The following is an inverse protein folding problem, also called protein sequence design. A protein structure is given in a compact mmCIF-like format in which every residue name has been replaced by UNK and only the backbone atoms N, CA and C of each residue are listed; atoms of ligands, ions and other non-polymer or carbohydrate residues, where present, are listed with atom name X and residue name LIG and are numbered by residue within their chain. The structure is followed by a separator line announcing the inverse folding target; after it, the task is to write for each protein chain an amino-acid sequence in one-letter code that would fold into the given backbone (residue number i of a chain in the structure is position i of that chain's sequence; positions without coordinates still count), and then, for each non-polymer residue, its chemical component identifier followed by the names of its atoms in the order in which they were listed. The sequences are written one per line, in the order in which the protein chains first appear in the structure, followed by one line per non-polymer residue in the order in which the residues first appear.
data_IF_033552182205
#
_entry.id   IF_033552182205
#
_cell.length_a   1.000
_cell.length_b   1.000
_cell.length_c   1.000
_cell.angle_alpha   90.00
_cell.angle_beta   90.00
_cell.angle_gamma   90.00
#
_symmetry.space_group_name_H-M   'P 1'
#
loop_
_entity.id
_entity.type
_entity.pdbx_description
1 polymer ?
#
# COMPACT_ATOMS: atom_id res chain seq x y z
N UNK A 1 -11.33 -12.25 10.74
CA UNK A 1 -12.12 -11.49 10.20
C UNK A 1 -11.45 -10.27 9.67
N UNK A 2 -11.78 -10.28 8.39
CA UNK A 2 -10.81 -9.51 7.51
C UNK A 2 -11.13 -8.18 7.54
N UNK A 3 -9.96 -7.30 7.90
CA UNK A 3 -10.36 -5.66 7.67
C UNK A 3 -9.46 -5.43 6.54
N UNK A 4 -10.22 -5.53 5.59
CA UNK A 4 -9.97 -4.34 4.36
C UNK A 4 -9.81 -2.77 4.10
N UNK A 5 -8.94 -2.30 5.03
CA UNK A 5 -8.98 -0.67 4.12
C UNK A 5 -8.18 -0.61 3.55
N UNK A 6 -8.32 0.20 2.57
CA UNK A 6 -8.02 0.54 1.09
C UNK A 6 -7.61 2.17 1.53
N UNK A 7 -6.45 2.91 1.18
CA UNK A 7 -5.90 3.69 1.13
C UNK A 7 -5.53 3.89 -0.52
N UNK A 8 -6.33 5.37 -0.43
CA UNK A 8 -6.53 6.25 -2.11
C UNK A 8 -5.95 7.27 -2.21
N UNK A 9 -4.92 7.43 -2.70
CA UNK A 9 -4.24 8.69 -3.07
C UNK A 9 -4.96 9.06 -4.39
N UNK A 10 -5.70 10.41 -3.94
CA UNK A 10 -6.10 11.16 -4.87
C UNK A 10 -6.03 12.66 -5.11
N UNK A 11 -5.41 13.13 -5.89
CA UNK A 11 -5.04 14.28 -6.07
C UNK A 11 -6.10 15.19 -6.80
N UNK A 12 -7.39 14.77 -7.33
CA UNK A 12 -7.90 15.62 -7.60
C UNK A 12 -9.35 15.31 -7.27
N UNK A 13 -10.51 16.51 -6.83
CA UNK A 13 -11.56 16.78 -6.34
C UNK A 13 -12.68 15.28 -7.27
N UNK A 14 -12.35 15.59 -8.72
CA UNK A 14 -12.74 14.81 -9.65
C UNK A 14 -12.57 13.04 -9.21
N UNK A 15 -11.65 12.71 -9.05
CA UNK A 15 -10.97 11.45 -9.00
C UNK A 15 -11.67 10.98 -7.49
N UNK A 16 -11.60 11.68 -6.82
CA UNK A 16 -12.34 10.84 -5.17
C UNK A 16 -13.68 11.09 -5.42
N UNK A 17 -14.32 11.76 -5.96
CA UNK A 17 -15.92 12.16 -6.16
C UNK A 17 -16.28 10.04 -7.20
N UNK A 18 -15.49 10.05 -8.07
CA UNK A 18 -15.50 8.83 -8.90
C UNK A 18 -15.26 7.53 -7.75
N UNK A 19 -14.71 7.74 -6.97
CA UNK A 19 -13.79 6.18 -5.84
C UNK A 19 -15.25 6.77 -4.90
N UNK A 20 -15.72 7.80 -4.44
CA UNK A 20 -16.94 7.67 -3.71
C UNK A 20 -18.07 6.60 -3.87
N UNK A 21 -18.06 7.62 -5.11
CA UNK A 21 -19.42 6.88 -6.20
C UNK A 21 -18.99 4.79 -6.19
N UNK A 22 -17.85 5.01 -6.42
CA UNK A 22 -17.25 3.32 -6.86
C UNK A 22 -18.06 2.45 -5.32
N UNK A 23 -17.55 3.08 -4.47
CA UNK A 23 -17.55 2.59 -2.95
C UNK A 23 -19.04 2.07 -2.55
N UNK A 24 -19.74 3.80 -2.77
CA UNK A 24 -21.25 3.28 -2.55
C UNK A 24 -22.03 2.34 -3.54
N UNK A 25 -21.90 2.64 -4.76
CA UNK A 25 -22.03 1.70 -5.90
C UNK A 25 -21.75 -0.52 -5.20
N UNK A 26 -21.13 -0.11 -4.72
CA UNK A 26 -20.50 -1.38 -3.98
C UNK A 26 -20.86 -2.13 -2.56
N UNK A 27 -21.81 -0.63 -1.79
CA UNK A 27 -22.52 -1.13 -0.27
C UNK A 27 -20.77 -1.43 0.27
N UNK A 28 -19.69 -0.70 0.24
CA UNK A 28 -18.82 -0.45 1.17
C UNK A 28 -18.23 0.38 2.25
N UNK A 29 -18.77 1.42 2.08
CA UNK A 29 -18.81 2.76 2.35
C UNK A 29 -18.18 2.10 4.10
N UNK A 30 -19.62 1.74 4.79
CA UNK A 30 -18.90 0.67 6.39
C UNK A 30 -17.45 -0.07 6.61
N UNK A 31 -16.83 -0.80 5.34
CA UNK A 31 -15.67 -1.10 5.04
C UNK A 31 -14.39 -0.46 5.11
N UNK A 32 -15.13 0.91 4.46
CA UNK A 32 -13.63 1.65 3.56
C UNK A 32 -13.71 2.71 4.12
N UNK A 33 -12.32 3.37 3.98
CA UNK A 33 -11.87 4.58 4.69
C UNK A 33 -10.78 5.36 3.07
N UNK A 34 -11.43 6.64 2.91
CA UNK A 34 -11.39 7.22 2.06
C UNK A 34 -10.02 8.21 3.22
N UNK A 35 -8.59 8.59 2.56
CA UNK A 35 -7.62 9.65 3.46
C UNK A 35 -7.01 10.49 1.97
N UNK A 36 -7.28 12.04 1.96
CA UNK A 36 -7.15 12.36 0.88
C UNK A 36 -5.73 12.96 1.52
N UNK A 37 -4.72 12.51 1.49
CA UNK A 37 -3.11 12.88 2.05
C UNK A 37 -2.06 12.40 1.03
N UNK A 38 -0.77 13.06 1.35
CA UNK A 38 -0.04 12.74 0.58
C UNK A 38 0.66 10.97 1.36
N UNK A 39 0.95 10.16 0.56
CA UNK A 39 1.36 8.91 1.05
C UNK A 39 1.96 9.08 2.38
N UNK A 40 3.21 9.93 2.44
CA UNK A 40 3.78 9.82 3.84
C UNK A 40 3.43 10.36 4.72
N UNK A 41 2.26 11.36 4.89
CA UNK A 41 1.29 11.50 5.77
C UNK A 41 0.67 10.90 5.98
N UNK A 42 0.05 9.98 5.43
CA UNK A 42 -0.94 8.63 5.41
C UNK A 42 -0.29 7.35 6.37
N UNK A 43 0.58 7.12 5.79
CA UNK A 43 1.71 5.89 6.29
C UNK A 43 1.70 7.03 7.95
N UNK A 44 2.35 7.87 8.19
CA UNK A 44 2.77 8.49 9.60
C UNK A 44 1.43 8.39 10.38
N UNK A 45 0.34 9.08 9.92
CA UNK A 45 -1.52 8.50 10.52
C UNK A 45 -1.60 7.46 10.95
N UNK A 46 -1.39 6.36 10.15
CA UNK A 46 -1.06 4.71 10.75
C UNK A 46 -0.72 4.96 11.42
N UNK A 47 0.63 4.64 11.82
CA UNK A 47 1.59 4.50 12.89
C UNK A 47 1.25 5.18 13.83
N UNK A 48 0.64 6.58 13.62
CA UNK A 48 0.16 7.24 15.46
C UNK A 48 -0.78 6.66 15.78
N UNK A 49 -1.91 6.11 14.64
CA UNK A 49 -3.03 5.44 15.70
C UNK A 49 -2.71 4.08 15.68
N UNK A 50 -1.46 3.25 15.68
CA UNK A 50 -1.97 1.89 16.06
C UNK A 50 -2.02 0.99 14.99
N UNK A 51 -2.74 1.71 13.42
CA UNK A 51 -3.28 0.54 12.83
C UNK A 51 -2.34 -0.21 12.08
N UNK A 52 -2.81 -1.63 11.31
CA UNK A 52 -2.20 -2.15 11.33
C UNK A 52 -2.64 -3.08 10.07
N UNK A 53 -2.14 -3.22 9.02
CA UNK A 53 -2.85 -4.28 8.03
C UNK A 53 -2.27 -5.65 7.52
N UNK A 54 -3.27 -6.45 7.16
CA UNK A 54 -2.90 -7.68 6.69
C UNK A 54 -2.37 -7.60 4.92
N UNK A 55 -2.95 -6.73 4.47
CA UNK A 55 -2.47 -6.39 2.70
C UNK A 55 -2.45 -5.08 2.54
N UNK A 56 -1.13 -4.92 2.54
CA UNK A 56 -1.00 -3.42 1.77
C UNK A 56 -0.86 -3.09 0.31
N UNK A 57 -1.85 -2.56 -0.47
CA UNK A 57 -1.59 -2.74 -2.12
C UNK A 57 -1.05 -1.44 -2.41
N UNK A 58 0.35 -1.25 -3.31
CA UNK A 58 0.58 0.17 -3.70
C UNK A 58 0.89 -0.08 -4.84
N UNK A 59 -0.36 0.78 -5.74
CA UNK A 59 -0.31 1.21 -7.47
C UNK A 59 -0.96 2.51 -7.28
N UNK A 60 0.69 3.41 -7.41
CA UNK A 60 1.07 4.59 -8.13
C UNK A 60 1.83 4.66 -9.22
N UNK A 61 1.34 6.10 -9.93
CA UNK A 61 2.12 6.79 -11.14
C UNK A 61 3.53 7.46 -9.80
N UNK A 62 4.07 6.61 -9.30
CA UNK A 62 4.87 7.52 -8.24
C UNK A 62 6.16 8.30 -8.88
N UNK A 63 7.20 9.23 -8.77
CA UNK A 63 8.19 9.12 -9.07
C UNK A 63 9.36 8.15 -8.78
N UNK A 64 10.52 8.40 -9.26
CA UNK A 64 11.62 7.71 -9.62
C UNK A 64 11.75 7.22 -7.54
N UNK A 65 12.08 5.79 -7.33
CA UNK A 65 12.32 5.10 -6.15
C UNK A 65 11.13 5.70 -5.21
N UNK A 66 10.37 6.16 -4.88
CA UNK A 66 9.15 6.59 -4.17
C UNK A 66 8.84 4.98 -3.72
N UNK A 67 9.03 3.85 -4.24
CA UNK A 67 8.71 2.60 -4.00
C UNK A 67 9.12 2.08 -2.85
N UNK A 68 11.13 2.33 -2.83
CA UNK A 68 11.17 2.40 -1.71
C UNK A 68 11.26 2.66 -0.96
N UNK A 69 10.79 4.09 -0.85
CA UNK A 69 10.60 5.17 0.65
C UNK A 69 9.41 4.26 0.91
N UNK A 70 8.37 4.07 -0.04
CA UNK A 70 7.23 3.34 0.72
C UNK A 70 7.57 2.06 1.78
N UNK A 71 8.44 1.07 1.33
CA UNK A 71 8.85 -0.10 1.83
C UNK A 71 9.51 0.13 3.10
N UNK A 72 10.80 1.17 2.86
CA UNK A 72 11.34 1.34 4.15
C UNK A 72 10.52 1.69 5.21
N UNK A 73 9.08 2.69 4.71
CA UNK A 73 8.59 3.33 5.96
C UNK A 73 7.48 2.08 6.51
N UNK A 74 6.66 1.47 5.55
CA UNK A 74 6.12 0.51 5.94
C UNK A 74 6.57 -0.47 6.98
N UNK A 75 7.70 -0.89 6.97
CA UNK A 75 8.81 -1.38 7.57
C UNK A 75 9.09 -0.57 8.95
N UNK A 76 9.44 0.47 8.85
CA UNK A 76 10.28 1.24 9.98
C UNK A 76 8.62 1.64 11.07
N UNK A 77 7.40 1.91 10.29
CA UNK A 77 6.30 1.98 11.32
C UNK A 77 6.06 0.58 11.85
N UNK A 78 6.22 -0.61 10.98
CA UNK A 78 5.56 -1.80 11.36
C UNK A 78 4.06 -1.69 11.07
N UNK A 79 3.59 -1.69 9.88
CA UNK A 79 2.26 -1.18 9.17
C UNK A 79 1.32 -2.46 8.76
N UNK A 80 2.64 -3.50 8.85
CA UNK A 80 1.99 -4.69 8.55
C UNK A 80 1.90 -5.88 9.74
N UNK A 81 0.53 -6.46 9.72
CA UNK A 81 0.61 -7.91 10.57
C UNK A 81 1.28 -8.90 10.49
N UNK A 82 2.10 -9.88 11.55
CA UNK A 82 2.84 -11.01 11.26
C UNK A 82 2.06 -11.53 10.12
N UNK A 83 2.89 -12.36 9.30
CA UNK A 83 2.16 -13.01 7.71
C UNK A 83 1.71 -11.96 7.13
N UNK A 84 1.69 -10.75 7.27
CA UNK A 84 0.97 -9.55 6.11
C UNK A 84 1.67 -9.40 4.67
N UNK A 85 1.17 -8.72 4.23
CA UNK A 85 1.99 -8.71 2.38
C UNK A 85 1.84 -7.52 2.19
N UNK A 86 3.03 -6.96 1.55
CA UNK A 86 2.96 -6.14 0.63
C UNK A 86 3.31 -5.71 -1.09
N UNK A 87 2.23 -5.74 -1.26
CA UNK A 87 2.36 -5.63 -2.82
C UNK A 87 2.49 -4.36 -3.55
N UNK A 88 3.08 -4.38 -4.74
CA UNK A 88 4.02 -3.05 -5.60
C UNK A 88 3.84 -3.25 -6.36
N UNK A 89 3.15 -2.30 -7.51
CA UNK A 89 3.02 -2.65 -8.68
C UNK A 89 3.79 -0.91 -8.81
N UNK A 90 4.91 -1.29 -10.09
CA UNK A 90 6.03 -0.54 -10.09
C UNK A 90 6.44 -0.71 -11.90
N UNK A 91 7.05 0.32 -12.38
CA UNK A 91 7.61 0.41 -13.52
C UNK A 91 9.59 0.51 -13.58
N UNK A 92 9.59 0.99 -13.10
CA UNK A 92 11.19 1.98 -13.37
C UNK A 92 11.94 1.95 -12.01
N UNK A 93 11.85 1.70 -10.78
CA UNK A 93 11.93 1.24 -9.15
C UNK A 93 13.10 0.07 -9.61
N UNK A 94 14.45 0.44 -8.98
CA UNK A 94 14.72 -0.75 -8.42
C UNK A 94 15.00 -1.51 -7.28
N UNK A 95 14.11 -2.69 -7.06
CA UNK A 95 13.63 -3.22 -5.51
C UNK A 95 14.58 -4.50 -5.15
N UNK A 96 14.71 -3.95 -3.57
CA UNK A 96 15.59 -5.40 -3.56
C UNK A 96 14.85 -6.36 -2.90
N UNK A 97 15.34 -7.64 -2.93
CA UNK A 97 14.98 -8.81 -2.54
C UNK A 97 14.61 -8.96 -0.91
N UNK A 98 15.14 -8.33 -0.38
CA UNK A 98 14.95 -8.17 1.15
C UNK A 98 14.79 -6.68 1.92
N UNK A 99 13.92 -6.15 2.47
CA UNK A 99 13.95 -5.14 3.12
C UNK A 99 13.82 -5.64 4.96
N UNK A 100 14.83 -5.80 5.73
CA UNK A 100 14.67 -6.14 6.92
C UNK A 100 13.63 -6.83 7.56
N UNK A 101 12.16 -6.88 7.81
CA UNK A 101 11.76 -7.63 8.48
C UNK A 101 11.04 -8.36 6.78
N UNK A 102 10.87 -7.52 5.79
CA UNK A 102 10.33 -7.62 4.78
C UNK A 102 10.81 -8.63 3.61
N UNK A 103 10.72 -10.16 3.38
CA UNK A 103 11.11 -11.15 2.50
C UNK A 103 10.48 -11.41 0.89
N UNK A 104 10.88 -10.89 0.07
CA UNK A 104 10.17 -11.01 -1.20
C UNK A 104 10.24 -12.40 -1.76
N UNK A 105 8.35 -12.95 -1.58
CA UNK A 105 7.79 -13.93 -2.03
C UNK A 105 8.09 -14.20 -3.17
N UNK A 106 7.37 -12.88 -4.34
CA UNK A 106 7.20 -13.28 -5.52
C UNK A 106 7.64 -11.76 -6.35
N UNK A 107 7.93 -12.13 -7.83
CA UNK A 107 8.21 -10.87 -8.56
C UNK A 107 7.97 -11.12 -9.86
N UNK A 108 6.94 -10.48 -10.31
CA UNK A 108 6.06 -11.23 -11.87
C UNK A 108 6.36 -9.65 -13.31
N UNK A 109 6.38 -10.12 -14.13
CA UNK A 109 6.59 -8.97 -15.06
C UNK A 109 5.02 -9.22 -15.98
N UNK A 110 4.51 -8.03 -15.90
CA UNK A 110 3.52 -7.78 -17.20
C UNK A 110 3.70 -6.59 -17.99
N UNK A 111 3.87 -7.05 -19.28
CA UNK A 111 4.31 -5.85 -19.97
C UNK A 111 5.71 -5.14 -19.94
N UNK A 112 4.77 -3.83 -18.96
CA UNK A 112 6.32 -2.68 -19.14
C UNK A 112 6.24 -2.64 -17.37
N UNK A 113 5.35 -3.29 -16.98
CA UNK A 113 5.26 -3.31 -15.35
C UNK A 113 5.27 -4.61 -14.85
N UNK A 114 5.82 -4.55 -13.38
CA UNK A 114 6.41 -5.31 -12.53
C UNK A 114 5.86 -5.06 -11.13
N UNK A 115 5.22 -6.68 -10.62
CA UNK A 115 4.45 -6.82 -9.00
C UNK A 115 5.21 -7.23 -8.55
N UNK A 116 5.76 -6.90 -7.20
CA UNK A 116 6.46 -7.58 -6.20
C UNK A 116 5.70 -7.99 -5.12
N UNK A 117 5.76 -9.13 -4.41
CA UNK A 117 4.65 -9.49 -3.29
C UNK A 117 6.00 -9.74 -2.15
N UNK A 118 6.18 -8.98 -1.31
CA UNK A 118 7.09 -9.22 0.19
C UNK A 118 5.87 -9.56 1.69
N UNK A 119 6.52 -10.55 2.13
CA UNK A 119 5.97 -11.31 3.04
C UNK A 119 6.42 -10.90 4.60
N UNK A 120 5.73 -9.94 5.51
CA UNK A 120 6.28 -9.51 6.94
C UNK A 120 6.92 -11.08 7.58
N UNK A 121 8.07 -11.04 7.60
CA UNK A 121 8.77 -12.54 8.61
C UNK A 121 8.77 -12.35 9.88
N UNK A 122 8.67 -12.62 10.60
CA UNK A 122 8.96 -12.88 12.30
C UNK A 122 10.20 -13.24 12.76
N UNK A 123 11.38 -12.12 13.24
CA UNK A 123 12.43 -12.75 13.27
C UNK A 123 12.49 -13.41 14.92
#
# INVERSE_FOLDING_TARGET
MINVKKLYRCKTQEILNILRKNINNLNIEDKSTIINRDYREALLYFKNNNIKFNIILVDAPYKMEAMNEVIELVNKYNLLEDDGVLVLEYSTDILKDNYSNLRLLKSKKYSDKYVNIYLKVID
#
